data_IF_068498000944
#
_entry.id   IF_068498000944
#
_cell.length_a   1.000
_cell.length_b   1.000
_cell.length_c   1.000
_cell.angle_alpha   90.00
_cell.angle_beta   90.00
_cell.angle_gamma   90.00
#
_symmetry.space_group_name_H-M   'P 1'
#
loop_
_entity.id
_entity.type
_entity.pdbx_description
1 polymer ?
#
# COMPACT_ATOMS: atom_id res chain seq x y z
N UNK A 1 -30.82 2.43 -40.12
CA UNK A 1 -31.43 2.74 -38.23
C UNK A 1 -30.39 3.34 -37.86
N UNK A 2 -30.56 4.57 -36.94
CA UNK A 2 -29.44 4.74 -36.37
C UNK A 2 -30.29 4.79 -34.69
N UNK A 3 -29.50 4.20 -33.54
CA UNK A 3 -29.78 5.14 -32.50
C UNK A 3 -28.08 4.69 -31.85
N UNK A 4 -27.51 5.72 -31.78
CA UNK A 4 -26.36 6.24 -30.98
C UNK A 4 -27.20 6.18 -29.70
N UNK A 5 -26.92 5.42 -28.65
CA UNK A 5 -27.07 6.12 -27.25
C UNK A 5 -25.46 6.27 -26.50
N UNK A 6 -25.28 7.69 -27.06
CA UNK A 6 -24.41 8.30 -26.10
C UNK A 6 -25.31 8.94 -24.70
N UNK A 7 -25.34 8.08 -23.64
CA UNK A 7 -25.65 8.48 -22.16
C UNK A 7 -24.41 8.16 -21.36
N UNK A 8 -24.49 9.08 -19.83
CA UNK A 8 -24.65 10.18 -19.84
C UNK A 8 -23.61 10.68 -18.76
N UNK A 9 -22.84 11.91 -18.84
CA UNK A 9 -21.94 12.75 -17.63
C UNK A 9 -22.00 11.98 -16.41
N UNK A 10 -21.02 10.76 -16.54
CA UNK A 10 -21.25 10.52 -14.57
C UNK A 10 -20.24 11.03 -14.36
N UNK A 11 -20.75 12.52 -13.71
CA UNK A 11 -20.01 13.17 -12.86
C UNK A 11 -19.84 12.10 -11.79
N UNK A 12 -18.50 12.00 -11.89
CA UNK A 12 -17.72 11.14 -10.99
C UNK A 12 -17.49 11.84 -9.38
N UNK A 13 -18.29 12.37 -9.12
CA UNK A 13 -18.03 12.59 -7.83
C UNK A 13 -16.77 11.60 -6.95
N UNK A 14 -15.37 11.92 -7.13
CA UNK A 14 -14.56 12.05 -6.80
C UNK A 14 -14.16 12.21 -5.21
N UNK A 15 -15.73 11.42 -4.16
CA UNK A 15 -15.66 11.92 -2.72
C UNK A 15 -14.34 11.60 -2.59
N UNK A 16 -13.34 12.38 -2.15
CA UNK A 16 -11.96 12.62 -1.49
C UNK A 16 -11.94 12.55 0.02
N UNK A 17 -12.95 11.14 0.09
CA UNK A 17 -12.73 10.88 1.24
C UNK A 17 -11.72 10.40 2.51
N UNK A 18 -11.47 11.23 3.06
CA UNK A 18 -10.40 11.34 4.33
C UNK A 18 -10.23 9.77 4.68
N UNK A 19 -8.96 8.59 4.41
CA UNK A 19 -8.75 7.37 4.82
C UNK A 19 -8.18 7.50 5.56
N UNK A 20 -6.73 8.31 5.46
CA UNK A 20 -5.74 8.03 5.85
C UNK A 20 -4.07 9.32 5.84
N UNK A 21 -3.74 8.61 6.49
CA UNK A 21 -2.40 10.29 6.15
C UNK A 21 -1.70 8.99 4.95
N UNK A 22 -0.35 9.79 4.61
CA UNK A 22 0.37 9.00 3.20
C UNK A 22 0.43 7.66 3.96
N UNK A 23 -0.35 6.61 3.13
CA UNK A 23 0.31 5.36 2.81
C UNK A 23 0.68 5.20 1.48
N UNK A 24 1.38 3.86 1.03
CA UNK A 24 1.87 3.54 0.01
C UNK A 24 2.02 1.97 -0.05
N UNK A 25 1.72 1.60 -1.16
CA UNK A 25 2.33 0.09 -1.49
C UNK A 25 3.29 0.03 -2.14
N UNK A 26 4.37 0.19 -1.83
CA UNK A 26 5.73 0.00 -2.73
C UNK A 26 6.36 -1.26 -3.43
N UNK A 27 5.72 -2.34 -2.73
CA UNK A 27 6.57 -3.58 -3.34
C UNK A 27 5.30 -4.95 -2.64
N UNK A 28 5.70 -5.77 -3.32
CA UNK A 28 5.43 -7.22 -3.08
C UNK A 28 6.56 -7.64 -2.34
N UNK A 29 6.22 -8.17 -1.14
CA UNK A 29 7.10 -8.87 -0.08
C UNK A 29 6.89 -10.48 -0.37
N UNK A 30 8.14 -10.99 -0.69
CA UNK A 30 8.29 -12.61 -0.55
C UNK A 30 9.52 -13.22 0.17
N UNK A 31 8.63 -14.27 1.44
CA UNK A 31 9.99 -14.99 1.76
C UNK A 31 11.34 -15.34 1.06
N UNK A 32 12.77 -15.43 1.22
CA UNK A 32 13.67 -15.62 0.91
C UNK A 32 13.60 -17.64 0.99
N UNK A 33 13.27 -17.87 2.02
CA UNK A 33 13.31 -19.11 2.35
C UNK A 33 12.16 -20.26 2.25
N UNK A 34 11.25 -19.88 1.69
CA UNK A 34 9.98 -20.74 1.12
C UNK A 34 9.21 -20.18 -0.65
N UNK A 35 9.20 -20.99 -1.21
CA UNK A 35 8.50 -19.92 -2.50
C UNK A 35 6.79 -19.32 -2.13
N UNK A 36 6.41 -20.00 -0.72
CA UNK A 36 5.09 -19.13 0.28
C UNK A 36 5.35 -18.43 0.40
N UNK A 37 4.33 -17.65 1.13
CA UNK A 37 4.29 -16.31 2.06
C UNK A 37 4.92 -15.05 1.55
N UNK A 38 3.69 -14.63 0.77
CA UNK A 38 3.86 -13.29 -0.22
C UNK A 38 3.13 -12.27 1.18
N UNK A 39 3.57 -11.11 0.51
CA UNK A 39 2.71 -9.79 1.33
C UNK A 39 2.86 -8.55 0.57
N UNK A 40 2.72 -7.40 1.19
CA UNK A 40 2.89 -6.13 0.81
C UNK A 40 3.70 -5.40 1.83
N UNK A 41 4.34 -4.72 1.01
CA UNK A 41 5.79 -3.62 1.46
C UNK A 41 4.52 -2.32 1.92
N UNK A 42 4.30 -2.03 2.68
CA UNK A 42 3.51 -1.02 2.73
C UNK A 42 4.99 0.24 3.30
N UNK A 43 4.36 1.75 2.84
CA UNK A 43 5.53 2.77 3.48
C UNK A 43 4.48 3.61 3.69
N UNK A 44 4.35 4.50 4.96
CA UNK A 44 3.64 5.35 5.73
C UNK A 44 4.67 6.55 6.82
N UNK A 45 3.89 7.67 6.98
CA UNK A 45 4.56 8.89 7.55
C UNK A 45 4.04 8.69 8.99
N UNK A 46 4.57 8.44 9.97
CA UNK A 46 4.62 7.95 11.66
C UNK A 46 3.67 9.20 11.77
N UNK A 47 3.07 9.59 13.50
CA UNK A 47 2.95 10.64 14.32
C UNK A 47 4.19 11.50 14.15
N UNK A 48 5.50 10.98 14.17
CA UNK A 48 6.72 11.32 14.42
C UNK A 48 7.27 12.45 13.66
N UNK A 49 6.75 12.37 12.05
CA UNK A 49 7.58 12.42 10.61
C UNK A 49 8.06 11.73 10.11
N UNK A 50 8.34 10.49 10.72
CA UNK A 50 9.73 9.33 10.11
C UNK A 50 8.92 8.72 9.28
N UNK A 51 9.15 8.07 8.24
CA UNK A 51 9.07 7.09 7.09
C UNK A 51 9.09 6.03 8.04
N UNK A 52 8.11 5.11 7.72
CA UNK A 52 7.97 3.97 8.11
C UNK A 52 7.47 2.59 7.12
N UNK A 53 8.41 1.48 7.20
CA UNK A 53 8.10 0.49 6.00
C UNK A 53 8.08 -0.71 7.20
N UNK A 54 6.40 -0.94 6.30
CA UNK A 54 5.93 -2.54 7.29
C UNK A 54 5.81 -3.54 6.03
N UNK A 55 6.28 -4.67 6.17
CA UNK A 55 5.55 -5.72 5.44
C UNK A 55 4.72 -6.32 6.04
N UNK A 56 3.27 -6.14 5.55
CA UNK A 56 1.58 -6.86 5.56
C UNK A 56 2.13 -8.17 5.17
N UNK A 57 1.93 -9.12 5.92
CA UNK A 57 1.99 -10.81 5.34
C UNK A 57 0.26 -11.15 4.81
N UNK A 58 0.67 -11.59 3.82
CA UNK A 58 -0.86 -12.05 3.02
C UNK A 58 -1.74 -12.59 3.83
N UNK A 59 -1.57 -13.76 5.28
CA UNK A 59 -1.99 -13.93 6.02
C UNK A 59 -3.42 -13.05 6.74
N UNK A 60 -2.71 -11.98 7.50
CA UNK A 60 -3.06 -10.81 8.25
C UNK A 60 -4.09 -10.23 6.80
N UNK A 61 -3.96 -10.15 5.38
CA UNK A 61 -4.85 -9.60 4.39
C UNK A 61 -6.20 -10.46 4.17
N UNK A 62 -5.93 -11.54 4.10
CA UNK A 62 -6.89 -13.04 3.96
C UNK A 62 -8.00 -12.73 5.52
N UNK A 63 -6.80 -12.09 6.75
CA UNK A 63 -8.04 -12.53 7.81
C UNK A 63 -8.86 -11.10 8.68
N UNK A 64 -9.12 -10.77 9.20
CA UNK A 64 -9.54 -9.20 9.41
C UNK A 64 -9.28 -8.11 9.87
N UNK A 65 -9.59 -7.21 8.97
CA UNK A 65 -9.16 -5.60 8.64
C UNK A 65 -8.73 -5.14 9.79
N UNK A 66 -9.15 -5.56 10.92
CA UNK A 66 -8.66 -4.69 12.37
C UNK A 66 -7.72 -4.87 12.71
N UNK A 67 -6.86 -6.20 12.22
CA UNK A 67 -5.87 -6.46 12.70
C UNK A 67 -4.47 -5.27 12.35
N UNK A 68 -4.87 -5.18 10.75
CA UNK A 68 -4.20 -4.24 10.35
C UNK A 68 -4.24 -3.29 10.10
N UNK A 69 -5.49 -2.60 10.69
CA UNK A 69 -5.77 -1.27 10.82
C UNK A 69 -5.18 -0.82 12.53
N UNK A 70 -4.78 -1.94 13.32
CA UNK A 70 -4.42 -1.54 14.91
C UNK A 70 -3.12 -1.79 14.97
N UNK A 71 -2.52 -2.68 13.75
CA UNK A 71 -1.13 -2.32 13.73
C UNK A 71 -0.44 -1.20 12.98
N UNK A 72 -0.82 -0.95 11.72
CA UNK A 72 -0.52 1.07 11.72
C UNK A 72 -0.90 1.50 12.58
N UNK A 73 -2.15 1.90 13.16
CA UNK A 73 -2.59 2.69 14.10
C UNK A 73 -1.37 2.48 15.21
N UNK A 74 -0.88 1.50 15.94
CA UNK A 74 0.05 1.16 16.98
C UNK A 74 1.58 2.01 16.46
N UNK A 75 1.43 1.59 15.06
CA UNK A 75 2.64 2.19 14.53
C UNK A 75 3.38 3.95 14.42
N UNK A 76 1.63 4.52 14.42
CA UNK A 76 1.39 5.69 14.62
C UNK A 76 0.79 6.21 13.11
N UNK A 77 -0.06 5.29 12.46
CA UNK A 77 -0.22 5.97 11.10
C UNK A 77 -1.48 6.68 11.60
N UNK A 78 -2.36 7.86 10.85
CA UNK A 78 -3.35 8.34 11.20
C UNK A 78 -4.44 7.28 10.12
N UNK A 79 -5.16 7.02 10.72
CA UNK A 79 -6.56 6.34 9.84
C UNK A 79 -7.76 7.11 11.07
N UNK A 80 -8.24 7.11 9.78
CA UNK A 80 -9.79 6.69 9.90
C UNK A 80 -10.49 5.32 10.79
N UNK A 81 -11.01 5.59 11.83
CA UNK A 81 -11.29 4.07 12.04
C UNK A 81 -12.82 3.20 11.59
N UNK A 82 -13.69 4.14 10.85
CA UNK A 82 -14.55 4.18 10.27
C UNK A 82 -13.97 3.63 8.77
N UNK A 83 -13.20 3.74 8.54
CA UNK A 83 -12.84 3.46 6.93
C UNK A 83 -11.84 2.32 6.79
N UNK A 84 -11.44 1.67 8.02
CA UNK A 84 -10.91 0.14 7.99
C UNK A 84 -10.88 -0.63 6.93
N UNK A 85 -11.99 -1.13 6.06
CA UNK A 85 -12.62 -2.36 4.76
C UNK A 85 -12.36 -1.22 4.01
N UNK A 86 -11.48 -0.18 3.70
CA UNK A 86 -11.44 0.49 2.44
C UNK A 86 -10.16 0.53 2.31
N UNK A 87 -9.11 0.97 3.31
CA UNK A 87 -7.81 0.60 3.16
C UNK A 87 -7.08 -0.25 3.51
N UNK A 88 -8.06 -1.51 3.98
CA UNK A 88 -7.63 -3.11 3.42
C UNK A 88 -8.05 -3.34 2.10
N UNK A 89 -9.03 -2.85 1.70
CA UNK A 89 -9.35 -2.81 0.02
C UNK A 89 -8.19 -1.61 -0.73
N UNK A 90 -7.84 -0.97 -0.69
CA UNK A 90 -7.29 0.41 -1.09
C UNK A 90 -5.89 -0.91 -1.13
N UNK A 91 -5.35 -1.18 -0.20
CA UNK A 91 -3.70 -2.11 0.27
C UNK A 91 -3.90 -3.68 -0.81
N UNK A 92 -4.92 -4.07 -0.98
CA UNK A 92 -5.42 -5.12 -2.18
C UNK A 92 -5.53 -5.02 -3.21
N UNK A 93 -6.44 -4.03 -3.51
CA UNK A 93 -6.13 -3.42 -5.00
C UNK A 93 -4.83 -2.80 -5.71
N UNK A 94 -4.27 -2.24 -4.95
CA UNK A 94 -2.75 -1.56 -4.95
C UNK A 94 -1.48 -3.13 -5.83
N UNK A 95 -0.94 -3.29 -6.89
CA UNK A 95 -0.76 -4.16 -7.24
C UNK A 95 0.58 -3.70 -7.85
N UNK A 96 1.52 -3.38 -7.04
CA UNK A 96 2.98 -2.91 -7.05
C UNK A 96 3.96 -3.63 -8.35
N UNK A 97 4.47 -3.12 -9.35
CA UNK A 97 5.31 -3.93 -10.10
C UNK A 97 6.55 -4.30 -9.62
N UNK A 98 7.10 -3.86 -8.33
CA UNK A 98 8.33 -4.14 -7.78
C UNK A 98 7.88 -5.05 -7.16
N UNK A 99 9.21 -6.08 -6.94
CA UNK A 99 9.34 -7.19 -5.87
C UNK A 99 9.95 -7.38 -4.91
N UNK A 100 10.52 -7.28 -3.84
CA UNK A 100 11.22 -7.22 -2.65
C UNK A 100 11.23 -8.74 -2.16
N UNK A 101 12.68 -9.00 -1.75
CA UNK A 101 12.65 -10.38 -0.91
C UNK A 101 12.76 -9.89 0.31
N UNK A 102 12.19 -10.37 1.43
CA UNK A 102 12.49 -10.10 2.86
C UNK A 102 13.26 -11.19 3.29
N UNK A 103 14.67 -10.37 3.01
CA UNK A 103 15.85 -11.13 3.46
C UNK A 103 15.21 -10.63 5.12
N UNK A 104 15.29 -11.87 6.33
CA UNK A 104 15.28 -11.74 7.54
C UNK A 104 16.57 -10.90 8.61
N UNK A 105 16.34 -10.46 8.43
CA UNK A 105 17.60 -8.71 8.55
C UNK A 105 16.81 -8.00 8.90
N UNK A 106 16.02 -7.81 10.15
CA UNK A 106 15.60 -7.23 11.19
C UNK A 106 16.91 -5.73 11.24
N UNK A 107 16.83 -5.13 10.28
CA UNK A 107 17.54 -3.77 10.52
C UNK A 107 16.68 -2.82 10.10
N UNK A 108 16.67 -2.04 11.11
CA UNK A 108 16.23 -0.51 11.26
C UNK A 108 17.04 0.44 10.24
N UNK A 109 16.79 -0.07 9.32
CA UNK A 109 18.25 0.83 8.13
C UNK A 109 17.50 1.55 7.62
N UNK A 110 16.79 2.23 7.11
CA UNK A 110 17.19 3.66 6.19
C UNK A 110 17.55 3.47 4.72
N UNK A 111 17.73 4.22 4.26
CA UNK A 111 18.53 4.23 3.11
C UNK A 111 17.90 3.23 1.72
N UNK A 112 17.20 3.51 0.81
CA UNK A 112 16.98 2.78 -0.53
C UNK A 112 16.83 3.91 -1.46
N UNK A 113 18.04 4.83 -1.50
CA UNK A 113 18.06 5.84 -2.51
C UNK A 113 17.55 5.69 -3.95
N UNK A 114 16.37 6.56 -4.16
CA UNK A 114 15.89 6.35 -5.63
C UNK A 114 17.03 7.26 -6.42
N UNK A 115 17.90 5.60 -6.91
CA UNK A 115 18.56 6.28 -8.39
C UNK A 115 17.62 5.62 -9.62
N UNK A 116 16.71 6.63 -9.87
CA UNK A 116 16.09 6.66 -11.22
C UNK A 116 17.38 7.40 -12.78
N UNK A 117 17.94 6.36 -12.98
CA UNK A 117 18.73 6.66 -13.88
C UNK A 117 17.94 6.82 -15.19
N UNK A 118 17.24 8.17 -15.53
CA UNK A 118 17.17 7.73 -17.01
C UNK A 118 18.34 8.50 -18.21
N UNK A 119 18.09 7.29 -18.94
CA UNK A 119 19.80 7.75 -20.32
C UNK A 119 18.99 8.37 -21.17
N UNK A 120 18.63 9.72 -21.32
CA UNK A 120 18.82 10.67 -22.36
C UNK A 120 18.93 10.18 -23.59
N UNK A 121 18.08 10.12 -24.21
CA UNK A 121 18.02 10.23 -26.11
C UNK A 121 19.23 11.47 -26.13
N UNK A 122 19.97 11.31 -27.80
CA UNK A 122 19.85 12.22 -28.22
C UNK A 122 19.79 10.90 -29.83
#
# INVERSE_FOLDING_TARGET
MHYSTRTEEGEETARHEWLCGPLHVDAITRNSTCSEGYGRLLRFTNLDGKDLSWALPSELLAGRPERIVSTLFNRGLKIDHSQQREIVSYIASQHPRRRVISTATTGWLGDAKNKQTRPSAP
#
